data_IF_397883810584
#
_entry.id   IF_397883810584
#
_cell.length_a   1.000
_cell.length_b   1.000
_cell.length_c   1.000
_cell.angle_alpha   90.00
_cell.angle_beta   90.00
_cell.angle_gamma   90.00
#
_symmetry.space_group_name_H-M   'P 1'
#
loop_
_entity.id
_entity.type
_entity.pdbx_description
1 polymer ?
#
# COMPACT_ATOMS: atom_id res chain seq x y z
N UNK A 1 13.03 -0.77 8.49
CA UNK A 1 12.27 0.09 8.33
C UNK A 1 10.70 -0.58 8.16
N UNK A 2 10.65 -1.10 6.95
CA UNK A 2 9.42 -1.23 6.29
C UNK A 2 9.17 -2.63 6.94
N UNK A 3 10.09 -3.84 7.24
CA UNK A 3 9.35 -5.17 8.15
C UNK A 3 8.60 -4.76 9.15
N UNK A 4 8.66 -3.08 10.07
CA UNK A 4 8.31 -2.90 11.33
C UNK A 4 6.07 -2.54 10.70
N UNK A 5 6.33 -2.31 9.76
CA UNK A 5 5.06 -1.84 9.46
C UNK A 5 4.27 -3.42 8.60
N UNK A 6 4.73 -4.44 7.90
CA UNK A 6 4.08 -5.65 7.79
C UNK A 6 3.80 -5.94 9.09
N UNK A 7 4.81 -6.37 9.90
CA UNK A 7 4.37 -6.73 11.17
C UNK A 7 3.08 -5.54 12.07
N UNK A 8 3.20 -4.74 12.34
CA UNK A 8 2.42 -3.80 12.37
C UNK A 8 0.99 -3.90 11.75
N UNK A 9 0.71 -3.75 10.37
CA UNK A 9 -0.46 -4.32 9.88
C UNK A 9 -1.11 -5.50 10.19
N UNK A 10 -0.30 -6.22 10.03
CA UNK A 10 -0.98 -7.85 10.63
C UNK A 10 -1.36 -8.09 12.35
N UNK A 11 -0.51 -7.06 13.06
CA UNK A 11 -1.07 -7.03 14.83
C UNK A 11 -2.42 -6.80 14.11
N UNK A 12 -2.46 -6.05 13.57
CA UNK A 12 -3.83 -4.58 13.84
C UNK A 12 -4.87 -5.55 13.13
N UNK A 13 -4.70 -6.17 12.54
CA UNK A 13 -5.92 -6.78 11.82
C UNK A 13 -6.04 -8.17 12.49
N UNK A 14 -5.45 -8.84 13.07
CA UNK A 14 -6.09 -9.72 14.17
C UNK A 14 -5.91 -9.25 15.64
N UNK A 15 -6.15 -8.38 15.91
CA UNK A 15 -6.10 -7.46 17.26
C UNK A 15 -7.12 -8.24 17.80
N UNK A 16 -8.52 -7.86 17.31
CA UNK A 16 -9.43 -7.98 18.04
C UNK A 16 -10.81 -8.68 16.99
N UNK A 17 -10.88 -10.24 17.12
CA UNK A 17 -11.40 -11.62 16.34
C UNK A 17 -12.74 -10.94 16.31
N UNK A 18 -13.79 -9.67 17.16
CA UNK A 18 -14.86 -9.53 17.01
C UNK A 18 -14.94 -7.86 16.35
N UNK A 19 -14.31 -7.19 15.37
CA UNK A 19 -14.29 -6.31 14.66
C UNK A 19 -13.04 -6.62 13.11
N UNK A 20 -14.30 -7.25 12.30
CA UNK A 20 -13.76 -6.51 10.80
C UNK A 20 -12.72 -5.38 10.51
N UNK A 21 -11.60 -5.58 10.76
CA UNK A 21 -10.26 -4.39 10.33
C UNK A 21 -9.44 -4.73 8.83
N UNK A 22 -9.56 -3.95 8.43
CA UNK A 22 -8.89 -4.16 7.08
C UNK A 22 -7.78 -2.90 6.89
N UNK A 23 -7.20 -3.14 6.16
CA UNK A 23 -5.80 -1.78 5.86
C UNK A 23 -5.94 -1.94 4.53
N UNK A 24 -6.29 -1.16 3.40
CA UNK A 24 -5.63 -0.93 2.10
C UNK A 24 -5.08 0.36 2.20
N UNK A 25 -4.28 0.16 1.07
CA UNK A 25 -2.72 0.97 0.21
C UNK A 25 -2.95 1.14 -1.23
N UNK A 26 -3.52 2.22 -1.43
CA UNK A 26 -3.59 2.61 -2.88
C UNK A 26 -2.73 4.21 -3.23
N UNK A 27 -1.96 3.73 -4.83
CA UNK A 27 -1.28 4.89 -4.95
C UNK A 27 -1.89 5.36 -6.73
N UNK A 28 -1.31 6.73 -7.14
CA UNK A 28 -2.78 6.94 -8.12
C UNK A 28 -1.37 8.24 -8.65
N UNK A 29 -0.98 7.81 -9.98
CA UNK A 29 -0.32 8.41 -10.97
C UNK A 29 -0.73 9.15 -11.94
N UNK A 30 -0.53 10.58 -11.97
CA UNK A 30 -1.29 11.25 -13.28
C UNK A 30 -0.48 10.39 -14.76
N UNK A 31 -1.10 9.89 -15.72
CA UNK A 31 -0.62 9.22 -17.05
C UNK A 31 0.29 10.29 -17.49
N UNK A 32 1.10 9.48 -17.97
CA UNK A 32 3.04 9.45 -18.61
C UNK A 32 3.35 10.49 -17.56
N UNK A 33 2.94 10.72 -16.37
CA UNK A 33 4.27 10.71 -15.21
C UNK A 33 5.32 9.10 -15.00
N UNK A 34 5.93 9.18 -14.88
CA UNK A 34 7.16 7.71 -14.79
C UNK A 34 7.55 8.01 -13.13
N UNK A 35 6.92 7.28 -12.65
CA UNK A 35 7.32 6.16 -11.09
C UNK A 35 8.66 6.13 -11.41
N UNK A 36 9.82 6.02 -10.51
CA UNK A 36 10.85 5.22 -10.26
C UNK A 36 10.58 3.69 -9.53
N UNK A 37 10.70 2.74 -10.57
CA UNK A 37 10.26 1.34 -10.28
C UNK A 37 10.77 0.96 -8.95
N UNK A 38 12.15 1.31 -8.43
CA UNK A 38 12.32 1.07 -7.10
C UNK A 38 11.37 1.35 -5.96
N UNK A 39 11.06 2.34 -6.47
CA UNK A 39 9.54 3.21 -5.41
C UNK A 39 8.22 2.63 -5.31
N UNK A 40 7.48 2.23 -6.84
CA UNK A 40 6.97 1.43 -7.07
C UNK A 40 6.88 -0.06 -6.56
N UNK A 41 7.70 -0.50 -6.54
CA UNK A 41 8.07 -1.99 -5.92
C UNK A 41 7.92 -1.98 -4.11
N UNK A 42 8.43 -0.96 -3.74
CA UNK A 42 8.81 -0.94 -2.18
C UNK A 42 6.87 -1.00 -2.06
N UNK A 43 6.30 -0.29 -2.21
CA UNK A 43 4.81 0.05 -2.00
C UNK A 43 3.75 -0.95 -2.49
N UNK A 44 4.28 -1.70 -2.76
CA UNK A 44 3.60 -3.23 -3.92
C UNK A 44 3.73 -4.29 -2.35
N UNK A 45 5.67 -4.44 -2.43
CA UNK A 45 6.21 -4.97 -1.52
C UNK A 45 5.56 -5.38 0.10
N UNK A 46 5.94 -3.93 0.84
CA UNK A 46 5.62 -3.87 1.98
C UNK A 46 4.40 -3.62 2.44
N UNK A 47 3.82 -2.24 1.30
CA UNK A 47 2.87 -1.69 2.29
C UNK A 47 1.10 -2.37 1.20
N UNK A 48 1.30 -3.33 0.23
CA UNK A 48 0.04 -3.85 -0.03
C UNK A 48 -0.62 -2.68 -1.19
N UNK A 49 0.16 -1.94 -1.87
CA UNK A 49 -0.51 -0.85 -2.51
C UNK A 49 -1.03 -1.32 -3.63
N UNK A 50 -2.22 -0.92 -3.98
CA UNK A 50 -2.81 -0.78 -5.51
C UNK A 50 -1.91 0.16 -5.82
N UNK A 51 -1.60 0.27 -7.21
CA UNK A 51 -0.94 1.02 -8.24
C UNK A 51 -1.50 1.46 -9.74
N UNK A 52 -2.14 2.86 -9.99
CA UNK A 52 -2.21 2.78 -10.91
C UNK A 52 -2.10 4.37 -12.08
N UNK A 53 -2.39 4.42 -12.87
CA UNK A 53 -2.41 5.34 -13.69
C UNK A 53 -3.87 6.10 -14.16
N UNK A 54 -4.13 7.16 -13.46
CA UNK A 54 -5.30 8.05 -14.39
C UNK A 54 -5.59 9.13 -14.67
N UNK A 55 -6.08 9.47 -15.68
CA UNK A 55 -6.31 10.97 -16.27
C UNK A 55 -6.96 12.02 -14.77
N UNK A 56 -5.92 13.35 -14.95
CA UNK A 56 -6.97 13.94 -13.67
C UNK A 56 -7.22 15.19 -14.18
N UNK A 57 -7.38 15.19 -15.55
CA UNK A 57 -7.76 16.27 -16.47
C UNK A 57 -9.53 16.41 -16.10
#
# INVERSE_FOLDING_TARGET
>A
MNEGYSSLKELLTDLDPKVQMEIGNSIWSSQGFQIEEDFSSNLTNYFDAESSELDFN
#
